data_IF_886344512857
#
_entry.id   IF_886344512857
#
_cell.length_a   1.000
_cell.length_b   1.000
_cell.length_c   1.000
_cell.angle_alpha   90.00
_cell.angle_beta   90.00
_cell.angle_gamma   90.00
#
_symmetry.space_group_name_H-M   'P 1'
#
loop_
_entity.id
_entity.type
_entity.pdbx_description
1 polymer ?
#
# COMPACT_ATOMS: atom_id res chain seq x y z
N UNK A 1 4.31 -9.50 16.48
CA UNK A 1 5.11 -8.75 17.66
C UNK A 1 6.89 -8.20 17.81
N UNK A 2 7.54 -9.62 17.40
CA UNK A 2 8.84 -9.52 17.22
C UNK A 2 9.62 -8.80 16.20
N UNK A 3 9.12 -8.56 14.75
CA UNK A 3 9.49 -7.93 13.76
C UNK A 3 9.21 -5.94 13.43
N UNK A 4 7.86 -5.94 14.80
CA UNK A 4 8.25 -4.75 15.27
C UNK A 4 9.21 -3.80 16.23
N UNK A 5 8.75 -4.65 17.25
CA UNK A 5 10.07 -4.50 18.13
C UNK A 5 11.60 -4.49 17.54
N UNK A 6 12.22 -5.34 16.57
CA UNK A 6 13.20 -5.38 15.80
C UNK A 6 13.33 -3.62 15.19
N UNK A 7 12.50 -3.05 14.59
CA UNK A 7 12.42 -2.28 13.69
C UNK A 7 12.41 -1.24 14.49
N UNK A 8 11.74 -0.90 16.06
CA UNK A 8 11.70 0.17 17.03
C UNK A 8 13.15 0.24 17.38
N UNK A 9 13.98 -0.65 17.28
CA UNK A 9 15.25 -1.06 18.06
C UNK A 9 16.20 -0.45 16.85
N UNK A 10 15.82 -0.77 15.76
CA UNK A 10 16.87 0.29 14.68
C UNK A 10 16.53 1.50 14.73
N UNK A 11 15.24 1.99 14.73
CA UNK A 11 14.84 3.76 14.52
C UNK A 11 15.74 4.40 16.10
N UNK A 12 15.58 3.72 17.24
CA UNK A 12 16.47 4.18 18.10
C UNK A 12 17.71 4.18 18.11
N UNK A 13 18.14 3.38 17.45
CA UNK A 13 20.25 2.70 16.96
C UNK A 13 20.14 3.80 16.16
N UNK A 14 19.55 3.88 15.23
CA UNK A 14 19.78 5.07 14.06
C UNK A 14 19.02 6.60 13.83
N UNK A 15 18.52 6.83 15.08
CA UNK A 15 17.86 7.78 15.86
C UNK A 15 17.07 8.62 14.49
N UNK A 16 16.07 8.05 14.22
CA UNK A 16 15.00 8.05 12.81
C UNK A 16 14.19 8.79 13.66
N UNK A 17 13.25 9.59 12.64
CA UNK A 17 12.24 10.75 13.12
C UNK A 17 10.86 9.13 12.47
N UNK A 18 11.00 8.59 12.82
CA UNK A 18 10.16 7.52 12.55
C UNK A 18 9.13 6.67 13.38
N UNK A 19 7.64 6.87 13.47
CA UNK A 19 6.83 5.51 14.62
C UNK A 19 6.83 4.55 13.78
N UNK A 20 6.81 3.40 14.75
CA UNK A 20 6.70 2.00 14.68
C UNK A 20 5.43 1.76 15.22
N UNK A 21 4.29 0.99 14.07
CA UNK A 21 3.24 0.99 14.64
C UNK A 21 2.74 -0.70 14.34
N UNK A 22 2.55 -1.45 15.77
CA UNK A 22 2.09 -3.06 15.34
C UNK A 22 0.45 -3.36 15.28
N UNK A 23 0.57 -3.48 14.63
CA UNK A 23 -1.31 -3.73 14.59
C UNK A 23 -2.04 -4.29 12.97
N UNK A 24 -2.52 -4.65 12.66
CA UNK A 24 -3.53 -4.25 11.48
C UNK A 24 -3.77 -3.06 11.25
N UNK A 25 -3.86 -2.74 9.56
CA UNK A 25 -4.48 -1.69 8.97
C UNK A 25 -5.86 -1.15 9.59
N UNK A 26 -6.68 -2.02 9.38
CA UNK A 26 -8.39 -2.35 9.53
C UNK A 26 -8.32 -1.23 10.98
N UNK A 27 -7.33 -1.77 12.18
CA UNK A 27 -7.78 -1.39 13.39
C UNK A 27 -7.34 0.45 13.53
N UNK A 28 -6.14 0.40 12.86
CA UNK A 28 -5.71 2.07 12.73
C UNK A 28 -6.97 2.90 11.54
N UNK A 29 -7.60 2.09 10.85
CA UNK A 29 -8.39 2.90 9.85
C UNK A 29 -9.51 4.07 10.71
N UNK A 30 -10.15 3.24 11.70
CA UNK A 30 -11.00 3.39 12.88
C UNK A 30 -10.56 4.21 13.78
N UNK A 31 -9.32 4.10 13.99
CA UNK A 31 -9.34 5.68 15.28
C UNK A 31 -8.64 6.71 14.22
N UNK A 32 -9.21 7.97 14.89
CA UNK A 32 -9.30 9.00 14.16
C UNK A 32 -8.65 10.16 14.17
N UNK A 33 -7.20 9.74 14.82
CA UNK A 33 -6.15 10.40 14.46
C UNK A 33 -5.16 9.82 13.23
N UNK A 34 -5.59 8.72 12.35
CA UNK A 34 -5.29 7.99 11.10
C UNK A 34 -6.03 7.88 10.34
N UNK A 35 -7.21 8.58 9.97
CA UNK A 35 -7.98 8.66 9.16
C UNK A 35 -7.65 9.72 8.29
N UNK A 36 -7.42 9.73 6.72
CA UNK A 36 -6.74 10.83 5.89
C UNK A 36 -5.40 11.52 6.46
N UNK A 37 -4.64 11.20 7.17
CA UNK A 37 -3.75 11.37 7.72
C UNK A 37 -2.32 11.08 6.98
N UNK A 38 -2.23 10.40 5.85
CA UNK A 38 -1.06 9.37 5.21
C UNK A 38 -1.44 10.00 3.90
N UNK A 39 -1.10 11.27 3.39
CA UNK A 39 -0.69 11.20 1.79
C UNK A 39 0.01 10.59 0.80
N UNK A 40 0.61 9.81 1.25
CA UNK A 40 1.71 8.99 0.72
C UNK A 40 1.43 7.62 1.22
N UNK A 41 1.63 6.26 1.14
CA UNK A 41 1.70 4.98 1.04
C UNK A 41 2.27 4.01 0.27
N UNK A 42 3.60 3.59 1.21
CA UNK A 42 3.85 2.12 0.35
C UNK A 42 4.28 0.74 1.33
N UNK A 43 3.31 0.10 -0.04
CA UNK A 43 3.31 -1.39 0.79
C UNK A 43 4.46 -2.20 -0.42
N UNK A 44 5.00 -2.83 0.95
CA UNK A 44 5.99 -3.95 0.31
C UNK A 44 5.49 -5.44 0.02
N UNK A 45 4.96 -5.79 -0.80
CA UNK A 45 4.61 -7.33 -1.02
C UNK A 45 3.78 -8.00 0.28
N UNK A 46 2.74 -7.48 0.30
CA UNK A 46 1.71 -8.39 0.87
C UNK A 46 -0.21 -7.38 0.43
N UNK A 47 -0.61 -8.99 0.03
CA UNK A 47 -2.15 -8.92 -0.53
C UNK A 47 -2.27 -7.97 -2.27
N UNK A 48 -3.34 -8.96 -2.76
CA UNK A 48 -3.41 -8.18 -3.96
C UNK A 48 -3.88 -6.89 -3.82
N UNK A 49 -3.46 -6.23 -5.33
CA UNK A 49 -3.58 -4.63 -5.57
C UNK A 49 -5.21 -4.11 -4.94
N UNK A 50 -6.30 -4.74 -4.93
CA UNK A 50 -7.67 -4.34 -4.75
C UNK A 50 -7.97 -4.70 -2.90
N UNK A 51 -7.25 -5.34 -2.59
CA UNK A 51 -6.72 -5.52 -1.53
C UNK A 51 -6.49 -4.56 -0.22
N UNK A 52 -5.01 -4.21 -1.04
CA UNK A 52 -4.31 -2.71 -0.56
C UNK A 52 -5.22 -1.75 -0.71
N UNK A 53 -5.57 -1.62 -1.82
CA UNK A 53 -6.76 -0.03 -1.87
C UNK A 53 -7.88 0.06 -0.97
N UNK A 54 -8.53 -0.78 -0.44
CA UNK A 54 -9.52 -1.08 0.31
C UNK A 54 -8.84 -0.64 1.73
N UNK A 55 -7.61 -0.99 1.99
CA UNK A 55 -7.17 -0.74 3.32
C UNK A 55 -6.27 0.40 3.52
N UNK A 56 -5.95 0.94 2.47
CA UNK A 56 -5.73 2.78 2.15
C UNK A 56 -6.31 3.61 1.99
N UNK A 57 -7.24 3.49 1.52
CA UNK A 57 -8.46 4.08 0.95
C UNK A 57 -8.83 5.35 2.32
N UNK A 58 -9.51 4.38 3.54
CA UNK A 58 -9.51 5.97 4.74
C UNK A 58 -8.41 6.44 5.26
N UNK A 59 -7.17 5.35 5.66
CA UNK A 59 -5.90 6.24 5.47
C UNK A 59 -5.46 7.37 4.89
N UNK A 60 -5.91 7.59 3.75
CA UNK A 60 -5.34 8.64 2.98
C UNK A 60 -6.28 9.46 2.83
N UNK A 61 -5.88 10.74 2.87
CA UNK A 61 -6.66 12.22 2.26
C UNK A 61 -7.39 12.06 0.45
N UNK A 62 -8.35 12.75 -0.07
CA UNK A 62 -8.15 13.17 -1.64
C UNK A 62 -7.19 13.25 -2.37
N UNK A 63 -6.84 12.72 -3.04
CA UNK A 63 -5.33 13.03 -4.03
C UNK A 63 -4.17 12.18 -3.22
N UNK A 64 -4.47 11.61 -2.43
CA UNK A 64 -3.72 10.59 -1.92
C UNK A 64 -3.24 9.67 -2.88
N UNK A 65 -1.66 9.13 -2.80
CA UNK A 65 -1.39 8.05 -3.55
C UNK A 65 -0.43 6.67 -2.69
N UNK A 66 -0.75 5.47 -3.42
CA UNK A 66 -0.81 4.20 -2.99
C UNK A 66 0.37 3.68 -4.12
N UNK A 67 1.69 3.48 -3.67
CA UNK A 67 2.86 3.38 -3.94
C UNK A 67 3.21 1.48 -3.82
N UNK A 68 2.77 0.19 -4.57
CA UNK A 68 2.93 -1.20 -4.42
C UNK A 68 3.69 -1.24 -5.47
N UNK A 69 4.74 -2.82 -5.01
CA UNK A 69 5.45 -3.22 -5.90
C UNK A 69 4.35 -4.69 -6.35
N UNK A 70 4.60 -4.69 -7.37
CA UNK A 70 3.53 -5.91 -8.21
C UNK A 70 4.45 -6.98 -9.11
N UNK A 71 4.43 -8.18 -9.10
CA UNK A 71 4.83 -8.90 -10.30
C UNK A 71 3.94 -9.09 -11.21
N UNK A 72 4.46 -10.69 -11.92
CA UNK A 72 3.85 -11.01 -13.07
C UNK A 72 1.94 -10.78 -12.99
N UNK A 73 2.13 -10.67 -11.73
CA UNK A 73 0.12 -11.16 -11.85
C UNK A 73 -0.76 -10.03 -12.15
N UNK A 74 0.32 -8.91 -12.31
CA UNK A 74 -0.66 -7.51 -12.35
C UNK A 74 -1.67 -7.25 -13.09
N UNK A 75 -1.61 -8.15 -14.29
CA UNK A 75 -2.79 -7.96 -15.15
C UNK A 75 -4.08 -8.25 -14.19
N UNK A 76 -4.25 -9.81 -13.87
CA UNK A 76 -5.26 -9.98 -13.22
C UNK A 76 -5.67 -9.18 -11.81
N UNK A 77 -4.51 -8.60 -11.09
CA UNK A 77 -5.14 -8.04 -10.13
C UNK A 77 -5.43 -6.55 -10.43
N UNK A 78 -5.00 -6.05 -11.41
CA UNK A 78 -5.93 -4.43 -12.02
C UNK A 78 -7.54 -5.32 -12.30
N UNK A 79 -7.67 -6.05 -12.49
CA UNK A 79 -8.90 -6.75 -13.18
C UNK A 79 -10.21 -6.58 -12.17
N UNK A 80 -9.39 -7.35 -10.80
CA UNK A 80 -9.88 -6.98 -9.28
C UNK A 80 -9.79 -5.86 -8.89
N UNK A 81 -9.73 -4.92 -9.69
CA UNK A 81 -10.01 -3.22 -9.07
C UNK A 81 -11.69 -2.86 -9.10
N UNK A 82 -11.95 -3.50 -10.41
CA UNK A 82 -13.28 -3.19 -11.22
C UNK A 82 -14.53 -3.42 -10.04
N UNK A 83 -14.25 -4.11 -9.34
CA UNK A 83 -15.68 -4.37 -8.36
C UNK A 83 -15.72 -3.17 -7.27
N UNK A 84 -14.19 -2.47 -7.17
CA UNK A 84 -13.88 -1.04 -5.89
C UNK A 84 -14.53 -0.21 -6.71
N UNK A 85 -14.56 0.33 -8.14
CA UNK A 85 -15.19 1.34 -9.01
C UNK A 85 -16.41 1.31 -9.38
N UNK A 86 -16.92 0.25 -9.25
CA UNK A 86 -18.45 0.11 -9.22
C UNK A 86 -18.85 0.63 -7.56
N UNK A 87 -18.19 0.52 -6.85
CA UNK A 87 -18.59 0.84 -5.20
C UNK A 87 -18.27 2.41 -5.45
N UNK A 88 -17.97 3.19 -6.14
CA UNK A 88 -17.64 4.11 -5.63
C UNK A 88 -16.23 4.69 -5.61
N UNK A 89 -15.59 3.66 -5.62
CA UNK A 89 -13.62 4.03 -5.51
C UNK A 89 -13.19 4.45 -6.54
N UNK A 90 -13.20 5.79 -6.88
CA UNK A 90 -12.38 6.25 -8.69
C UNK A 90 -10.50 6.71 -7.81
N UNK A 91 -10.26 6.26 -8.87
CA UNK A 91 -8.82 5.69 -8.95
C UNK A 91 -7.53 6.62 -10.13
N UNK A 92 -6.39 7.01 -9.86
CA UNK A 92 -5.72 7.37 -11.29
C UNK A 92 -5.00 5.53 -10.88
N UNK A 93 -4.28 4.68 -12.13
CA UNK A 93 -3.50 3.65 -12.07
C UNK A 93 -2.64 4.24 -12.90
N UNK A 94 -0.81 4.31 -12.17
CA UNK A 94 0.33 4.03 -13.12
C UNK A 94 0.66 3.64 -12.96
N UNK A 95 1.43 2.44 -14.31
CA UNK A 95 2.57 1.32 -14.14
C UNK A 95 3.83 1.82 -14.52
N UNK A 96 4.87 1.54 -13.46
CA UNK A 96 6.22 2.15 -13.95
C UNK A 96 7.01 0.51 -13.60
N UNK A 97 7.26 -0.03 -14.84
CA UNK A 97 8.53 -0.69 -15.45
C UNK A 97 9.89 -0.67 -14.90
N UNK A 98 10.44 -1.53 -14.11
CA UNK A 98 11.57 -0.91 -13.91
C UNK A 98 12.24 -2.86 -13.09
N UNK A 99 13.65 -2.76 -13.71
CA UNK A 99 14.38 -3.46 -13.22
C UNK A 99 15.33 -3.69 -12.32
N UNK A 100 15.68 -4.93 -11.41
CA UNK A 100 16.26 -5.02 -10.25
C UNK A 100 17.40 -6.26 -11.06
N UNK A 101 18.83 -6.28 -10.55
CA UNK A 101 19.47 -7.23 -10.48
C UNK A 101 19.04 -8.23 -9.09
N UNK A 102 18.70 -9.62 -9.52
CA UNK A 102 18.75 -10.60 -8.75
C UNK A 102 19.82 -11.33 -9.02
N UNK A 103 20.75 -11.52 -7.86
CA UNK A 103 21.79 -12.60 -7.55
C UNK A 103 20.96 -13.74 -7.27
N UNK A 104 21.09 -14.95 -7.96
CA UNK A 104 20.82 -16.31 -7.86
C UNK A 104 21.67 -16.91 -8.47
N UNK A 105 22.14 -18.01 -7.13
CA UNK A 105 23.36 -19.06 -7.72
C UNK A 105 24.59 -18.39 -7.97
N UNK A 106 24.73 -17.20 -8.13
CA UNK A 106 26.01 -16.12 -8.36
C UNK A 106 26.16 -15.82 -9.87
N UNK A 107 24.48 -16.00 -10.15
CA UNK A 107 24.59 -15.13 -11.64
C UNK A 107 23.33 -14.03 -11.37
N UNK A 108 23.83 -12.86 -11.78
CA UNK A 108 22.98 -11.52 -12.12
C UNK A 108 22.24 -12.24 -12.74
N UNK A 109 20.96 -11.93 -13.26
CA UNK A 109 19.96 -11.86 -13.62
C UNK A 109 18.45 -10.76 -13.70
N UNK A 110 18.69 -10.64 -14.95
CA UNK A 110 17.72 -8.92 -14.43
C UNK A 110 16.18 -9.20 -14.56
N UNK A 111 15.70 -9.27 -13.40
CA UNK A 111 13.94 -9.21 -13.30
C UNK A 111 13.31 -7.98 -13.07
N UNK A 112 12.71 -8.19 -14.37
CA UNK A 112 11.41 -7.34 -14.41
C UNK A 112 10.59 -6.89 -13.40
N UNK A 113 10.00 -6.13 -12.95
CA UNK A 113 9.23 -5.69 -11.47
C UNK A 113 8.61 -4.81 -12.24
N UNK A 114 7.21 -4.14 -11.49
CA UNK A 114 6.38 -3.14 -11.77
C UNK A 114 6.15 -2.37 -10.42
N UNK A 115 6.29 -1.33 -10.19
CA UNK A 115 5.86 -0.38 -9.09
C UNK A 115 3.97 -0.01 -9.88
N UNK A 116 3.43 -0.06 -9.00
CA UNK A 116 1.98 0.55 -9.12
C UNK A 116 1.64 1.65 -8.34
N UNK A 117 1.44 3.15 -9.07
CA UNK A 117 0.57 3.79 -7.96
C UNK A 117 -0.57 3.86 -8.34
N UNK A 118 -1.44 4.13 -7.46
CA UNK A 118 -2.77 4.45 -7.42
C UNK A 118 -3.37 5.78 -6.55
N UNK A 119 -3.79 6.68 -7.34
CA UNK A 119 -4.18 7.73 -6.60
C UNK A 119 -5.70 8.18 -6.80
N UNK A 120 -6.06 8.93 -5.47
CA UNK A 120 -7.69 8.74 -5.28
C UNK A 120 -8.16 9.68 -5.58
N UNK A 121 -9.39 9.70 -6.52
CA UNK A 121 -10.34 10.89 -6.97
C UNK A 121 -11.51 11.05 -6.26
N UNK A 122 -11.81 10.11 -6.09
CA UNK A 122 -13.19 9.93 -4.83
C UNK A 122 -13.08 8.84 -4.27
N UNK A 123 -13.61 8.68 -3.16
CA UNK A 123 -13.47 7.31 -1.96
C UNK A 123 -15.48 7.23 -1.61
N UNK A 124 -16.16 7.34 -2.41
CA UNK A 124 -17.40 6.89 -1.98
C UNK A 124 -17.44 6.34 -0.50
N UNK A 125 -17.86 5.06 -0.18
CA UNK A 125 -18.30 4.56 1.44
C UNK A 125 -16.92 4.14 1.59
N UNK A 126 -16.20 4.29 1.39
CA UNK A 126 -14.51 3.40 1.43
C UNK A 126 -13.63 5.12 2.56
N UNK A 127 -14.35 6.34 2.11
CA UNK A 127 -13.52 7.30 2.57
C UNK A 127 -13.41 7.86 4.11
N UNK A 128 -15.33 7.04 4.79
CA UNK A 128 -15.40 7.73 5.42
C UNK A 128 -15.14 6.82 7.33
N UNK A 129 -14.49 5.96 6.74
CA UNK A 129 -13.75 5.24 8.17
C UNK A 129 -14.85 4.46 8.72
N UNK A 130 -16.20 4.72 8.77
CA UNK A 130 -17.46 4.11 9.74
C UNK A 130 -17.92 2.65 9.50
N UNK A 131 -17.40 2.38 8.37
CA UNK A 131 -18.04 0.87 8.09
C UNK A 131 -17.50 0.10 7.97
N UNK A 132 -17.51 -1.00 8.15
CA UNK A 132 -16.47 -2.41 8.73
C UNK A 132 -15.32 -2.84 7.03
N UNK A 133 -14.45 -3.44 7.16
CA UNK A 133 -14.32 -4.26 6.51
C UNK A 133 -14.75 -5.66 6.65
#
# INVERSE_FOLDING_TARGET
KKKALFLERVVRELRLPVQVFAGRVEEFARQTEHQEAYPEITARAVAPLARLAKWCAPLQPLGGRLFTFKGDRLKEELEDLHPLQNKGLKFAVQVIDYAVWHFSAGRPERVQRKLVCLEWLEKGEYGDGKRSF
#
